data_IF_847637717732
#
_entry.id   IF_847637717732
#
_cell.length_a   1.000
_cell.length_b   1.000
_cell.length_c   1.000
_cell.angle_alpha   90.00
_cell.angle_beta   90.00
_cell.angle_gamma   90.00
#
_symmetry.space_group_name_H-M   'P 1'
#
loop_
_entity.id
_entity.type
_entity.pdbx_description
1 polymer ?
#
# COMPACT_ATOMS: atom_id res chain seq x y z
N UNK A 1 102.23 19.88 23.83
CA UNK A 1 102.01 20.94 24.83
C UNK A 1 100.52 21.06 24.55
N UNK A 2 99.67 20.98 25.22
CA UNK A 2 97.78 21.04 24.56
C UNK A 2 97.54 22.25 24.54
N UNK A 3 96.70 22.77 24.05
CA UNK A 3 95.94 24.05 24.49
C UNK A 3 94.49 23.29 23.87
N UNK A 4 93.32 24.29 24.99
CA UNK A 4 92.45 23.19 25.88
C UNK A 4 91.03 24.18 24.73
N UNK A 5 90.36 22.46 24.54
CA UNK A 5 88.65 23.35 24.02
C UNK A 5 87.84 24.27 24.57
N UNK A 6 87.12 24.78 24.54
CA UNK A 6 85.87 25.81 24.86
C UNK A 6 84.86 24.91 25.22
N UNK A 7 84.36 24.32 26.37
CA UNK A 7 82.99 23.73 26.50
C UNK A 7 82.01 24.16 26.86
N UNK A 8 80.98 24.68 25.59
CA UNK A 8 79.45 25.04 25.74
C UNK A 8 78.87 24.23 26.85
N UNK A 9 78.04 25.49 28.10
CA UNK A 9 76.99 24.80 29.28
C UNK A 9 75.86 24.90 28.40
N UNK A 10 74.93 23.80 28.26
CA UNK A 10 73.56 23.53 28.27
C UNK A 10 72.91 24.46 28.92
N UNK A 11 71.63 24.92 28.49
CA UNK A 11 70.72 25.87 29.20
C UNK A 11 69.55 24.80 29.20
N UNK A 12 69.31 25.29 30.51
CA UNK A 12 67.87 24.47 30.93
C UNK A 12 67.05 24.89 31.25
N UNK A 13 65.91 24.89 30.38
CA UNK A 13 64.67 25.79 30.34
C UNK A 13 63.83 25.63 31.28
N UNK A 14 62.72 27.26 31.24
CA UNK A 14 62.36 27.25 32.83
C UNK A 14 61.13 26.49 33.15
N UNK A 15 61.19 26.58 34.67
CA UNK A 15 60.00 25.32 34.98
C UNK A 15 58.63 25.93 34.95
N UNK A 16 57.87 27.12 34.57
CA UNK A 16 56.94 27.71 34.47
C UNK A 16 56.43 27.30 33.12
N UNK A 17 57.04 27.12 31.93
CA UNK A 17 56.26 26.26 30.86
C UNK A 17 55.57 25.05 30.98
N UNK A 18 56.10 24.16 32.15
CA UNK A 18 55.76 22.96 32.82
C UNK A 18 54.56 22.89 33.65
N UNK A 19 54.21 24.34 33.81
CA UNK A 19 53.07 24.24 34.90
C UNK A 19 52.10 24.68 34.06
N UNK A 20 52.13 25.07 33.16
CA UNK A 20 51.09 25.53 32.02
C UNK A 20 50.69 24.56 31.37
N UNK A 21 51.50 23.60 30.69
CA UNK A 21 51.27 22.63 30.03
C UNK A 21 50.67 21.30 31.06
N UNK A 22 50.74 21.51 32.37
CA UNK A 22 50.09 20.40 33.02
C UNK A 22 48.44 21.21 33.72
N UNK A 23 48.49 21.74 33.50
CA UNK A 23 47.21 22.62 33.88
C UNK A 23 46.04 22.29 32.35
N UNK A 24 47.17 22.76 31.09
CA UNK A 24 46.19 22.22 30.15
C UNK A 24 45.66 21.12 29.91
N UNK A 25 47.03 20.34 30.24
CA UNK A 25 46.72 18.94 30.20
C UNK A 25 45.45 18.62 31.05
N UNK A 26 45.53 18.47 32.13
CA UNK A 26 44.54 18.51 33.10
C UNK A 26 43.04 19.15 32.96
N UNK A 27 43.35 20.32 32.22
CA UNK A 27 41.95 20.69 31.77
C UNK A 27 41.95 20.04 30.40
N UNK A 28 42.02 19.32 29.47
CA UNK A 28 41.57 18.34 28.56
C UNK A 28 41.14 17.20 29.13
N UNK A 29 42.32 16.38 30.32
CA UNK A 29 41.42 15.13 30.80
C UNK A 29 40.14 15.81 31.41
N UNK A 30 40.21 16.44 31.96
CA UNK A 30 38.69 17.04 32.56
C UNK A 30 37.29 17.18 31.29
N UNK A 31 37.73 17.81 30.29
CA UNK A 31 37.02 17.82 29.38
C UNK A 31 37.34 16.62 28.54
N UNK A 32 37.68 16.04 28.75
CA UNK A 32 37.48 14.63 27.67
C UNK A 32 36.86 13.46 29.21
N UNK A 33 36.82 13.80 30.39
CA UNK A 33 36.36 12.74 30.79
C UNK A 33 34.76 13.57 31.26
N UNK A 34 34.86 15.00 31.22
CA UNK A 34 33.63 15.62 30.78
C UNK A 34 32.84 15.01 29.94
N UNK A 35 33.41 15.20 28.64
CA UNK A 35 32.87 14.67 27.24
C UNK A 35 32.21 12.80 27.26
N UNK A 36 33.23 12.03 27.72
CA UNK A 36 33.26 10.80 28.09
C UNK A 36 32.12 10.38 29.33
N UNK A 37 31.74 11.23 30.55
CA UNK A 37 30.60 11.33 30.93
C UNK A 37 29.48 11.69 30.60
N UNK A 38 29.08 12.97 29.71
CA UNK A 38 28.30 13.27 29.03
C UNK A 38 27.75 12.47 27.79
N UNK A 39 29.16 11.80 27.05
CA UNK A 39 28.27 10.61 26.28
C UNK A 39 27.63 9.38 26.82
N UNK A 40 28.16 9.28 28.28
CA UNK A 40 27.56 8.09 28.96
C UNK A 40 26.32 7.91 29.34
N UNK A 41 25.70 9.36 28.89
CA UNK A 41 24.33 9.32 29.32
C UNK A 41 23.41 9.23 27.53
N UNK A 42 22.87 7.79 27.29
CA UNK A 42 22.22 7.60 26.17
C UNK A 42 21.25 8.47 26.28
N UNK A 43 20.34 9.01 26.68
CA UNK A 43 18.85 9.93 26.55
C UNK A 43 19.10 11.19 26.16
N UNK A 44 20.41 11.67 26.65
CA UNK A 44 20.88 13.43 26.36
C UNK A 44 21.26 13.11 25.02
N UNK A 45 22.16 12.59 24.29
CA UNK A 45 22.57 12.95 22.68
C UNK A 45 21.81 11.70 22.30
N UNK A 46 20.86 10.96 22.80
CA UNK A 46 19.72 10.43 21.44
C UNK A 46 19.07 12.26 21.60
N UNK A 47 18.36 12.69 22.57
CA UNK A 47 17.35 13.80 22.54
C UNK A 47 18.12 14.68 21.52
N UNK A 48 19.44 15.00 21.35
CA UNK A 48 19.97 16.19 20.54
C UNK A 48 19.77 15.63 19.14
N UNK A 49 20.74 14.56 18.98
CA UNK A 49 20.25 14.19 17.66
C UNK A 49 18.71 13.62 16.85
N UNK A 50 17.56 13.79 17.91
CA UNK A 50 16.31 13.63 17.27
C UNK A 50 16.28 15.16 17.17
N UNK A 51 16.43 16.14 18.08
CA UNK A 51 16.19 17.21 17.89
C UNK A 51 17.02 17.73 16.38
N UNK A 52 17.74 17.52 15.96
CA UNK A 52 18.74 18.16 15.04
C UNK A 52 17.77 17.38 13.57
N UNK A 53 17.65 16.02 13.65
CA UNK A 53 16.82 15.16 12.78
C UNK A 53 15.17 16.04 12.70
N UNK A 54 14.93 16.21 14.11
CA UNK A 54 13.52 16.66 13.80
C UNK A 54 13.22 18.17 13.56
N UNK A 55 14.70 19.25 13.46
CA UNK A 55 14.34 20.34 13.01
C UNK A 55 14.65 20.38 11.30
N UNK A 56 15.39 19.25 10.70
CA UNK A 56 15.48 19.33 9.58
C UNK A 56 14.14 18.31 8.61
N UNK A 57 13.54 17.72 9.46
CA UNK A 57 12.30 17.20 9.15
C UNK A 57 11.01 18.11 9.39
N UNK A 58 11.34 19.26 10.19
CA UNK A 58 10.30 19.71 10.13
C UNK A 58 9.33 19.26 10.85
N UNK A 59 9.83 18.51 12.39
CA UNK A 59 9.28 17.36 12.98
C UNK A 59 9.61 17.56 14.38
N UNK A 60 8.44 17.30 15.16
CA UNK A 60 8.70 17.16 17.14
C UNK A 60 9.43 15.77 17.01
N UNK A 61 10.16 15.44 17.50
CA UNK A 61 10.79 14.19 17.47
C UNK A 61 11.18 13.61 19.08
N UNK A 62 10.37 13.45 19.40
CA UNK A 62 10.31 12.69 20.84
C UNK A 62 10.75 10.92 21.71
N UNK A 63 11.57 10.93 22.30
CA UNK A 63 11.71 9.44 22.80
C UNK A 63 11.90 9.07 24.25
N UNK A 64 11.29 8.34 24.45
CA UNK A 64 10.65 8.44 26.37
C UNK A 64 11.39 7.45 27.46
N UNK A 65 11.22 6.33 26.12
CA UNK A 65 12.08 4.70 26.61
C UNK A 65 14.13 4.78 26.51
N UNK A 66 14.33 4.18 27.26
CA UNK A 66 15.77 3.52 27.42
C UNK A 66 16.34 3.87 26.34
N UNK A 67 17.40 4.48 25.74
CA UNK A 67 18.21 4.43 24.68
C UNK A 67 19.83 3.55 24.75
N UNK A 68 19.45 2.88 23.55
CA UNK A 68 21.38 2.39 23.56
C UNK A 68 21.65 2.43 22.50
N UNK A 69 23.21 2.58 22.91
CA UNK A 69 23.82 2.62 21.81
C UNK A 69 25.17 1.52 22.01
N UNK A 70 25.70 1.73 20.79
CA UNK A 70 27.26 1.18 20.35
C UNK A 70 28.23 1.88 19.59
N UNK A 71 28.97 2.07 20.15
CA UNK A 71 30.27 2.97 19.32
C UNK A 71 31.29 1.96 18.79
N UNK A 72 31.95 0.76 19.47
CA UNK A 72 33.07 -0.35 19.02
C UNK A 72 32.39 -0.63 17.75
N UNK A 73 33.45 -0.91 16.79
CA UNK A 73 32.83 -1.44 15.35
C UNK A 73 31.92 -0.28 14.53
N UNK A 74 30.51 -1.16 14.36
CA UNK A 74 29.21 -0.37 13.52
C UNK A 74 28.87 0.36 14.69
N UNK A 75 28.68 1.92 14.50
CA UNK A 75 27.89 2.80 15.50
C UNK A 75 26.54 2.08 14.96
N UNK A 76 25.78 1.79 16.37
CA UNK A 76 24.19 1.42 16.63
C UNK A 76 24.06 2.65 17.29
N UNK A 77 22.48 2.77 17.19
CA UNK A 77 21.45 3.30 18.09
C UNK A 77 20.16 3.11 18.47
N UNK A 78 19.84 2.48 18.91
CA UNK A 78 18.32 1.89 19.62
C UNK A 78 17.76 2.86 20.25
N UNK A 79 16.74 3.20 20.03
CA UNK A 79 15.54 4.43 20.50
C UNK A 79 14.14 3.67 20.89
N UNK A 80 13.70 3.91 22.31
CA UNK A 80 12.86 3.49 22.40
C UNK A 80 11.45 4.60 22.47
N UNK A 81 10.17 4.03 22.52
CA UNK A 81 8.95 4.52 22.71
C UNK A 81 9.09 6.07 21.72
N UNK A 82 9.50 5.67 20.65
CA UNK A 82 9.51 7.64 19.51
C UNK A 82 8.12 7.48 19.07
N UNK A 83 7.89 9.24 18.80
CA UNK A 83 7.08 9.93 18.84
C UNK A 83 7.39 10.62 17.70
N UNK A 84 7.17 11.10 16.82
CA UNK A 84 7.17 12.12 15.79
C UNK A 84 6.19 12.79 15.28
N UNK A 85 5.93 13.86 15.74
CA UNK A 85 4.88 14.93 15.04
C UNK A 85 4.83 16.00 14.55
N UNK A 86 4.38 17.08 13.76
CA UNK A 86 4.50 18.23 13.45
C UNK A 86 4.24 19.04 14.45
N UNK A 87 4.69 20.42 14.53
CA UNK A 87 4.87 20.87 16.01
C UNK A 87 3.61 21.93 15.82
N UNK A 88 3.23 21.62 17.33
CA UNK A 88 1.45 21.69 17.57
C UNK A 88 0.19 20.99 17.00
N UNK A 89 0.74 19.50 16.20
CA UNK A 89 -0.25 19.00 15.86
C UNK A 89 -0.46 18.40 16.78
N UNK A 90 -2.09 17.77 17.07
CA UNK A 90 -2.51 16.33 17.88
C UNK A 90 -2.21 15.12 17.53
N UNK A 91 -2.12 15.17 16.61
CA UNK A 91 -1.73 13.58 15.61
C UNK A 91 -0.67 13.29 15.23
N UNK A 92 0.08 12.25 15.81
CA UNK A 92 1.81 12.04 15.19
C UNK A 92 1.44 11.85 14.14
N UNK A 93 2.67 11.47 13.49
CA UNK A 93 3.03 10.80 11.94
C UNK A 93 3.68 9.66 12.27
N UNK A 94 4.21 9.26 12.91
CA UNK A 94 4.65 7.91 12.96
C UNK A 94 5.04 7.75 15.27
N UNK A 95 4.44 7.09 15.16
CA UNK A 95 5.04 6.01 16.65
C UNK A 95 5.70 5.00 16.49
N UNK A 96 6.95 4.65 17.17
CA UNK A 96 7.18 3.08 16.95
C UNK A 96 8.11 2.84 18.58
N UNK A 97 7.67 1.74 19.18
CA UNK A 97 7.72 1.12 20.27
C UNK A 97 9.62 1.07 20.18
N UNK A 98 10.39 0.78 18.94
CA UNK A 98 11.53 1.04 18.65
C UNK A 98 11.75 1.13 17.86
N UNK A 99 13.02 1.80 17.40
CA UNK A 99 13.85 2.38 16.32
C UNK A 99 15.36 2.13 16.48
N UNK A 100 16.01 1.35 15.64
CA UNK A 100 17.15 0.53 15.46
C UNK A 100 17.90 1.38 13.98
N UNK A 101 19.37 1.91 14.44
CA UNK A 101 19.81 2.48 13.32
C UNK A 101 20.94 2.20 13.70
N UNK A 102 21.74 1.31 12.62
CA UNK A 102 22.99 0.72 12.30
C UNK A 102 24.05 2.09 11.49
N UNK A 103 24.66 2.36 11.48
CA UNK A 103 25.68 3.61 10.83
C UNK A 103 26.74 3.27 10.80
N UNK A 104 27.79 3.28 9.49
CA UNK A 104 28.87 3.35 9.56
C UNK A 104 29.54 4.81 9.84
N UNK A 105 31.31 4.55 10.60
CA UNK A 105 31.35 5.91 11.04
C UNK A 105 31.85 6.42 9.51
N UNK A 106 32.04 6.16 8.46
CA UNK A 106 31.99 6.92 7.59
C UNK A 106 30.89 7.47 6.98
N UNK A 107 29.88 7.64 7.69
CA UNK A 107 28.30 7.84 7.21
C UNK A 107 27.95 9.07 7.99
N UNK A 108 28.24 8.55 9.57
CA UNK A 108 28.36 9.86 10.58
C UNK A 108 29.54 11.09 10.11
N UNK A 109 30.76 10.40 9.80
CA UNK A 109 31.61 11.64 9.80
C UNK A 109 31.60 12.65 7.93
N UNK A 110 31.03 11.97 6.93
CA UNK A 110 30.65 12.59 5.72
C UNK A 110 28.94 13.31 6.05
N UNK A 111 28.41 13.45 7.13
CA UNK A 111 27.30 14.80 7.94
C UNK A 111 26.48 15.06 6.50
N UNK A 112 26.21 13.81 6.04
CA UNK A 112 24.73 13.52 4.87
C UNK A 112 25.66 13.82 3.81
N UNK A 113 26.55 13.65 3.28
CA UNK A 113 27.23 13.69 2.06
C UNK A 113 27.05 12.47 1.97
N UNK A 114 27.41 11.25 2.59
CA UNK A 114 26.99 9.51 2.01
C UNK A 114 25.71 9.42 3.37
N UNK A 115 25.17 8.97 2.63
CA UNK A 115 23.76 7.72 3.30
C UNK A 115 23.86 6.46 3.10
N UNK A 116 25.19 5.63 3.60
CA UNK A 116 24.92 4.54 3.90
C UNK A 116 24.51 3.49 5.09
N UNK A 117 23.28 3.38 5.10
CA UNK A 117 22.87 2.76 6.50
C UNK A 117 23.19 1.24 6.50
N UNK A 118 23.72 0.65 7.24
CA UNK A 118 23.66 -0.77 7.34
C UNK A 118 22.86 -0.97 7.81
N UNK A 119 21.84 -0.92 8.70
CA UNK A 119 20.55 -1.96 9.29
C UNK A 119 19.61 -0.89 9.66
N UNK A 120 18.55 -0.70 9.57
CA UNK A 120 17.38 -0.12 10.02
C UNK A 120 16.31 -1.19 10.27
N UNK A 121 16.14 -1.37 11.85
CA UNK A 121 15.06 -2.17 12.22
C UNK A 121 14.04 -1.26 13.24
N UNK A 122 12.22 -1.45 12.27
CA UNK A 122 11.42 -0.64 13.61
C UNK A 122 10.40 -2.34 13.75
N UNK A 123 10.51 -1.61 15.18
CA UNK A 123 9.26 -2.57 16.21
C UNK A 123 8.09 -1.86 16.37
N UNK A 124 6.60 -2.18 15.70
CA UNK A 124 5.21 -1.64 15.46
C UNK A 124 5.52 -0.04 15.64
N UNK A 125 5.77 0.09 14.64
CA UNK A 125 5.75 1.22 13.92
C UNK A 125 3.69 1.76 13.36
N UNK A 126 3.61 2.41 14.06
CA UNK A 126 2.37 3.16 13.17
C UNK A 126 2.31 4.36 12.74
N UNK A 127 1.89 4.41 11.40
CA UNK A 127 2.33 5.24 10.43
C UNK A 127 1.00 5.91 10.31
N UNK A 128 0.89 7.03 10.26
CA UNK A 128 -0.98 8.11 9.75
C UNK A 128 -0.62 8.36 8.69
N UNK A 129 -1.45 8.41 7.81
CA UNK A 129 -1.14 8.46 6.56
C UNK A 129 -2.25 10.04 6.26
N UNK A 130 -2.62 10.07 6.63
CA UNK A 130 -3.70 11.72 6.91
C UNK A 130 -2.51 12.96 7.54
N UNK A 131 -1.41 12.40 8.47
CA UNK A 131 -0.65 13.15 9.26
C UNK A 131 0.29 13.52 7.99
N UNK A 132 0.94 12.55 7.67
CA UNK A 132 2.55 12.40 6.78
C UNK A 132 1.88 12.55 5.80
N UNK A 133 1.10 13.13 4.42
CA UNK A 133 0.53 13.70 3.68
C UNK A 133 0.01 15.40 4.21
N UNK A 134 -0.17 15.77 5.11
CA UNK A 134 0.05 17.06 5.68
C UNK A 134 1.17 17.90 5.97
N UNK A 135 1.93 16.62 6.58
CA UNK A 135 3.67 17.20 6.83
C UNK A 135 4.51 16.98 5.34
N UNK A 136 3.91 16.43 4.54
CA UNK A 136 4.99 16.75 3.08
C UNK A 136 3.94 17.42 2.46
N UNK A 137 3.17 17.97 2.55
CA UNK A 137 2.53 19.72 2.26
C UNK A 137 3.24 20.53 2.40
N UNK A 138 3.66 20.37 3.72
CA UNK A 138 4.55 21.79 3.87
C UNK A 138 5.80 21.77 3.93
N UNK A 139 6.62 20.82 3.46
CA UNK A 139 8.08 20.59 2.37
C UNK A 139 8.00 21.45 1.16
N UNK A 140 9.45 21.90 1.70
CA UNK A 140 9.91 22.84 0.17
C UNK A 140 9.93 21.57 -1.27
N UNK A 141 9.13 21.73 -2.89
CA UNK A 141 9.83 20.73 -3.38
C UNK A 141 10.81 20.49 -3.84
N UNK A 142 11.51 19.10 -3.70
CA UNK A 142 12.92 18.98 -3.20
C UNK A 142 12.99 19.02 -5.12
N UNK A 143 14.31 19.13 -5.08
CA UNK A 143 14.81 18.93 -6.66
C UNK A 143 15.77 17.59 -6.74
N UNK A 144 16.00 17.11 -5.79
CA UNK A 144 16.49 15.39 -5.93
C UNK A 144 16.18 14.76 -5.01
N UNK A 145 16.11 13.24 -5.02
CA UNK A 145 15.87 12.39 -4.14
C UNK A 145 16.69 11.96 -3.93
N UNK A 146 17.55 11.79 -2.84
CA UNK A 146 18.43 10.88 -2.58
C UNK A 146 18.23 9.83 -1.57
N UNK A 147 18.34 8.07 -2.83
CA UNK A 147 18.03 7.34 -1.67
C UNK A 147 19.04 6.82 -0.99
N UNK A 148 18.81 6.44 0.13
CA UNK A 148 20.01 5.31 0.83
C UNK A 148 20.60 4.16 0.45
N UNK A 149 21.35 3.75 0.76
CA UNK A 149 21.89 2.70 0.46
C UNK A 149 21.88 1.68 1.86
N UNK A 150 21.32 0.55 1.67
CA UNK A 150 20.66 -0.12 2.70
C UNK A 150 21.84 -1.29 2.72
N UNK A 151 22.90 -1.73 3.18
CA UNK A 151 23.84 -3.13 2.91
C UNK A 151 23.10 -4.48 3.39
N UNK A 152 22.37 -4.29 5.08
CA UNK A 152 22.24 -5.10 5.79
C UNK A 152 20.14 -4.85 6.05
N UNK A 153 20.05 -3.63 4.85
CA UNK A 153 18.45 -3.72 5.00
C UNK A 153 17.58 -3.17 5.96
N UNK A 154 16.76 -3.94 5.58
CA UNK A 154 15.49 -3.25 6.51
C UNK A 154 14.45 -3.67 6.67
N UNK A 155 14.08 -4.34 8.25
CA UNK A 155 12.95 -4.57 8.78
C UNK A 155 12.04 -4.25 9.49
N UNK A 156 11.00 -4.16 9.64
CA UNK A 156 9.79 -3.46 10.21
C UNK A 156 8.80 -5.39 10.41
N UNK A 157 8.95 -5.22 11.83
CA UNK A 157 7.74 -6.40 12.76
C UNK A 157 6.68 -5.57 13.23
N UNK A 158 5.39 -6.10 13.28
CA UNK A 158 4.04 -5.53 13.89
C UNK A 158 3.79 -4.20 13.18
N UNK A 159 4.13 -3.29 12.17
CA UNK A 159 3.71 -2.62 11.96
C UNK A 159 2.35 -1.91 11.63
N UNK A 160 2.12 -1.13 11.54
CA UNK A 160 0.63 -0.51 11.31
C UNK A 160 0.47 0.59 10.48
N UNK A 161 -0.15 0.69 9.56
CA UNK A 161 -0.44 1.77 8.67
C UNK A 161 -2.17 2.43 9.10
N UNK A 162 -2.51 3.68 9.23
CA UNK A 162 -3.60 4.67 9.43
C UNK A 162 -4.14 5.18 8.49
N UNK A 163 -5.48 5.06 7.93
CA UNK A 163 -5.73 5.17 6.30
C UNK A 163 -7.42 5.72 6.70
N UNK A 164 -8.04 7.14 6.06
CA UNK A 164 -9.07 7.35 6.05
C UNK A 164 -10.06 6.30 5.93
N UNK A 165 -10.99 5.25 6.91
CA UNK A 165 -11.82 4.12 6.71
C UNK A 165 -11.13 2.99 6.68
N UNK A 166 -9.73 3.05 6.53
CA UNK A 166 -8.92 1.54 6.46
C UNK A 166 -7.85 1.64 7.55
N UNK A 167 -7.61 0.59 7.24
CA UNK A 167 -6.13 -0.04 8.21
C UNK A 167 -4.89 -1.19 7.83
N UNK A 168 -3.75 -0.97 7.51
CA UNK A 168 -3.06 -2.01 7.40
C UNK A 168 -2.45 -2.11 8.88
N UNK A 169 -2.58 -3.81 9.14
CA UNK A 169 -2.27 -4.50 10.43
C UNK A 169 -1.28 -5.68 10.65
N UNK A 170 -0.28 -5.68 11.44
CA UNK A 170 0.75 -6.76 11.38
C UNK A 170 1.88 -7.08 10.30
N UNK A 171 1.97 -5.50 10.05
CA UNK A 171 2.78 -5.14 8.76
C UNK A 171 4.23 -6.53 9.58
N UNK A 172 4.86 -7.10 8.77
CA UNK A 172 6.63 -7.55 8.17
C UNK A 172 6.52 -7.16 7.45
N UNK A 173 7.88 -6.57 7.61
CA UNK A 173 8.63 -6.49 6.12
C UNK A 173 9.87 -6.41 6.28
N UNK A 174 10.66 -7.19 5.15
CA UNK A 174 11.96 -7.62 4.98
C UNK A 174 12.18 -7.46 3.68
N UNK A 175 13.44 -6.38 4.07
CA UNK A 175 13.88 -5.90 2.12
C UNK A 175 15.41 -6.11 3.12
N UNK A 176 16.18 -7.18 2.12
CA UNK A 176 17.37 -7.58 2.43
C UNK A 176 18.23 -6.57 2.29
N UNK A 177 18.28 -5.77 1.31
CA UNK A 177 19.15 -4.29 0.90
C UNK A 177 18.58 -3.71 -0.57
N UNK A 178 19.21 -2.17 -0.63
CA UNK A 178 18.53 -1.13 -1.05
C UNK A 178 19.89 -0.21 -1.55
N UNK A 179 19.48 -0.62 -2.75
CA UNK A 179 20.79 0.30 -3.89
C UNK A 179 19.88 1.42 -4.64
N UNK A 180 20.72 2.39 -4.89
CA UNK A 180 19.96 3.91 -5.60
C UNK A 180 19.95 2.87 -7.39
N UNK A 181 20.75 2.63 -7.78
CA UNK A 181 20.52 1.95 -9.18
C UNK A 181 20.50 0.56 -9.17
N UNK A 182 20.36 -0.71 -8.61
CA UNK A 182 20.17 -1.83 -8.31
C UNK A 182 18.35 -2.41 -7.77
N UNK A 183 18.31 -3.73 -8.47
CA UNK A 183 16.95 -3.99 -8.18
C UNK A 183 16.58 -4.36 -6.59
N UNK A 184 15.76 -3.94 -5.96
CA UNK A 184 15.36 -4.27 -4.86
C UNK A 184 13.98 -5.47 -4.50
N UNK A 185 14.50 -6.40 -3.24
CA UNK A 185 13.29 -7.40 -3.29
C UNK A 185 13.29 -7.00 -1.96
N UNK A 186 11.59 -7.05 -1.70
CA UNK A 186 11.18 -7.12 -0.56
C UNK A 186 10.06 -8.46 -0.20
N UNK A 187 9.93 -8.97 1.18
CA UNK A 187 8.84 -9.98 1.33
C UNK A 187 7.80 -8.68 2.47
N UNK A 188 6.66 -9.05 1.73
CA UNK A 188 5.73 -7.75 2.83
C UNK A 188 4.29 -8.72 3.42
N UNK A 189 4.11 -9.18 4.40
CA UNK A 189 3.02 -9.71 4.94
C UNK A 189 2.13 -8.70 5.61
N UNK A 190 1.07 -9.03 5.82
CA UNK A 190 0.39 -8.16 6.96
C UNK A 190 -1.54 -8.52 7.04
N UNK A 191 -1.83 -7.73 6.99
CA UNK A 191 -3.82 -7.35 6.89
C UNK A 191 -4.36 -6.40 6.72
N UNK A 192 -4.73 -5.86 5.51
CA UNK A 192 -5.78 -5.14 5.53
C UNK A 192 -6.87 -4.68 6.39
N UNK A 193 -7.63 -4.03 6.73
CA UNK A 193 -8.78 -3.62 7.06
C UNK A 193 -9.89 -2.58 7.17
N UNK A 194 -10.88 -2.77 6.51
CA UNK A 194 -11.58 -1.92 5.68
C UNK A 194 -12.79 -2.24 6.31
N UNK A 195 -14.13 -1.33 6.91
CA UNK A 195 -14.97 -1.85 7.72
C UNK A 195 -15.01 -3.53 8.11
N UNK A 196 -15.86 -4.40 7.72
CA UNK A 196 -15.76 -5.84 7.77
C UNK A 196 -15.07 -6.67 7.11
N UNK A 197 -14.36 -5.52 6.01
CA UNK A 197 -13.64 -6.96 5.09
C UNK A 197 -12.16 -6.58 5.88
N UNK A 198 -11.69 -8.04 5.82
CA UNK A 198 -10.51 -8.53 6.31
C UNK A 198 -9.36 -8.76 5.07
N UNK A 199 -8.18 -8.42 4.48
CA UNK A 199 -7.44 -9.04 3.38
C UNK A 199 -5.90 -9.02 3.84
N UNK A 200 -5.94 -10.38 4.75
CA UNK A 200 -4.67 -11.11 4.91
C UNK A 200 -3.74 -10.84 3.35
N UNK A 201 -2.50 -10.88 3.62
CA UNK A 201 -1.91 -10.88 2.78
C UNK A 201 -0.48 -11.74 2.32
N UNK A 202 0.42 -12.24 1.80
CA UNK A 202 1.88 -12.39 1.99
C UNK A 202 2.38 -12.58 0.55
N UNK A 203 3.40 -11.35 0.28
CA UNK A 203 3.82 -10.94 -0.98
C UNK A 203 5.46 -10.79 -1.48
N UNK A 204 5.44 -11.06 -2.65
CA UNK A 204 7.12 -10.97 -2.15
C UNK A 204 7.22 -9.25 -3.42
N UNK A 205 7.80 -8.74 -3.24
CA UNK A 205 7.36 -7.54 -4.02
C UNK A 205 9.03 -7.16 -4.53
N UNK A 206 9.22 -6.74 -6.11
CA UNK A 206 10.67 -6.72 -6.57
C UNK A 206 10.49 -5.37 -7.86
N UNK A 207 11.23 -4.53 -7.31
CA UNK A 207 11.86 -3.07 -8.40
C UNK A 207 13.19 -3.63 -9.48
N UNK A 208 12.95 -3.11 -10.20
CA UNK A 208 14.35 -2.96 -11.08
C UNK A 208 15.71 -2.21 -10.24
N UNK A 209 14.61 -0.64 -9.78
CA UNK A 209 15.76 -0.11 -9.04
C UNK A 209 15.06 1.05 -7.89
N UNK A 210 15.09 1.48 -7.15
CA UNK A 210 14.63 2.26 -5.76
C UNK A 210 13.81 3.70 -6.42
N UNK A 211 13.37 3.80 -7.51
CA UNK A 211 13.34 4.96 -8.41
C UNK A 211 12.31 5.31 -9.31
N UNK A 212 11.93 6.74 -9.74
CA UNK A 212 10.64 7.02 -10.27
C UNK A 212 10.94 6.02 -11.96
N UNK A 213 9.71 5.62 -12.11
CA UNK A 213 9.65 4.72 -13.56
C UNK A 213 10.27 3.27 -13.64
N UNK A 214 10.69 3.05 -12.54
CA UNK A 214 10.76 1.37 -11.85
C UNK A 214 9.95 0.39 -12.17
N UNK A 215 10.35 -0.54 -12.52
CA UNK A 215 9.36 -1.72 -13.05
C UNK A 215 9.04 -2.29 -11.54
N UNK A 216 8.27 -2.55 -11.24
CA UNK A 216 7.63 -3.34 -9.83
C UNK A 216 6.98 -4.48 -10.30
N UNK A 217 7.46 -5.29 -9.43
CA UNK A 217 6.47 -7.08 -9.92
C UNK A 217 6.13 -7.14 -8.60
N UNK A 218 4.68 -7.86 -7.87
CA UNK A 218 4.29 -8.36 -7.09
C UNK A 218 4.11 -9.79 -7.20
N UNK A 219 3.94 -10.42 -6.33
CA UNK A 219 3.34 -11.78 -6.59
C UNK A 219 3.17 -12.48 -4.80
N UNK A 220 2.07 -13.21 -4.81
CA UNK A 220 1.71 -13.35 -3.73
C UNK A 220 0.73 -14.10 -3.12
N UNK A 221 -0.02 -14.31 -1.93
CA UNK A 221 -0.90 -15.04 -1.49
C UNK A 221 -2.07 -13.52 -1.01
N UNK A 222 -3.32 -13.55 -1.46
CA UNK A 222 -4.07 -12.42 -0.78
C UNK A 222 -5.20 -13.08 -0.54
N UNK A 223 -6.12 -12.94 0.89
CA UNK A 223 -7.17 -13.56 1.26
C UNK A 223 -8.19 -12.38 1.48
N UNK A 224 -9.27 -12.57 0.39
CA UNK A 224 -10.43 -11.66 1.10
C UNK A 224 -11.26 -12.39 1.90
N UNK A 225 -11.62 -11.83 3.07
CA UNK A 225 -12.25 -12.19 4.53
C UNK A 225 -13.20 -11.20 4.67
N UNK A 226 -14.52 -11.64 4.58
CA UNK A 226 -15.81 -11.64 5.41
C UNK A 226 -16.64 -11.86 6.31
N UNK A 227 -17.95 -11.77 6.99
CA UNK A 227 -18.56 -13.00 7.98
C UNK A 227 -18.94 -14.39 7.56
N UNK A 228 -19.29 -13.85 6.54
CA UNK A 228 -19.90 -15.17 5.46
C UNK A 228 -18.91 -16.05 4.66
N UNK A 229 -18.06 -15.21 4.13
CA UNK A 229 -17.35 -15.66 2.89
C UNK A 229 -15.82 -15.59 2.90
N UNK A 230 -14.89 -16.18 2.21
CA UNK A 230 -13.79 -15.88 1.77
C UNK A 230 -13.42 -16.26 0.68
N UNK A 231 -12.35 -15.74 -0.04
CA UNK A 231 -12.20 -15.69 -1.14
C UNK A 231 -10.16 -15.63 -1.21
N UNK A 232 -9.73 -16.69 -1.38
CA UNK A 232 -8.13 -17.05 -1.60
C UNK A 232 -7.65 -16.48 -2.88
N UNK A 233 -6.61 -15.80 -3.03
CA UNK A 233 -6.46 -15.43 -4.29
C UNK A 233 -4.80 -15.49 -4.57
N UNK A 234 -4.58 -16.01 -5.71
CA UNK A 234 -2.44 -16.15 -6.32
C UNK A 234 -2.49 -15.18 -6.66
N UNK A 235 -1.93 -13.66 -6.68
CA UNK A 235 -2.23 -12.45 -7.39
C UNK A 235 -0.47 -12.43 -7.42
N UNK A 236 -0.66 -12.31 -8.78
CA UNK A 236 0.64 -11.42 -9.76
C UNK A 236 0.73 -9.66 -10.18
N UNK A 237 0.94 -9.21 -9.38
CA UNK A 237 0.71 -7.74 -10.10
C UNK A 237 2.13 -6.90 -10.78
N UNK A 238 2.19 -6.46 -12.01
CA UNK A 238 2.94 -5.76 -12.50
C UNK A 238 3.05 -3.95 -12.92
N UNK A 239 3.92 -3.53 -13.20
CA UNK A 239 3.52 -2.05 -13.38
C UNK A 239 5.05 -1.40 -13.59
N UNK A 240 5.12 0.36 -13.68
CA UNK A 240 6.02 0.95 -13.43
C UNK A 240 5.60 2.11 -12.57
N UNK A 241 6.60 1.80 -11.46
CA UNK A 241 6.10 3.10 -10.52
C UNK A 241 6.06 4.51 -11.17
N UNK A 242 4.87 5.08 -10.82
CA UNK A 242 4.76 6.57 -11.28
C UNK A 242 4.90 7.22 -10.16
N UNK A 243 5.02 8.49 -10.09
CA UNK A 243 5.46 9.89 -9.22
C UNK A 243 5.52 11.04 -10.22
N UNK A 244 4.46 12.25 -10.72
CA UNK A 244 3.95 13.50 -10.83
C UNK A 244 3.25 14.41 -10.50
N UNK A 245 2.64 15.08 -11.02
CA UNK A 245 1.68 16.16 -10.80
C UNK A 245 0.24 15.43 -10.65
N UNK A 246 0.14 14.11 -11.53
CA UNK A 246 -1.40 13.47 -11.11
C UNK A 246 -1.10 12.73 -10.25
N UNK A 247 -0.14 12.58 -9.28
CA UNK A 247 -0.03 12.04 -8.45
C UNK A 247 0.89 10.60 -8.39
N UNK A 248 1.29 9.89 -6.85
CA UNK A 248 1.23 8.66 -7.45
C UNK A 248 0.79 7.26 -7.88
N UNK A 249 1.74 6.33 -8.45
CA UNK A 249 0.80 5.25 -9.05
C UNK A 249 1.66 4.38 -9.55
N UNK A 250 0.86 3.76 -10.64
CA UNK A 250 1.45 2.40 -11.58
C UNK A 250 0.92 3.10 -12.93
N UNK A 251 1.82 2.92 -13.86
CA UNK A 251 1.91 2.90 -15.21
C UNK A 251 1.91 1.73 -15.29
N UNK A 252 0.67 1.20 -16.97
CA UNK A 252 0.91 -0.68 -17.55
C UNK A 252 0.30 -0.99 -16.60
N UNK A 253 -0.04 -0.77 -15.59
CA UNK A 253 -0.34 -2.02 -14.21
C UNK A 253 -1.20 -3.15 -14.95
N UNK A 254 -0.77 -4.23 -14.62
CA UNK A 254 -1.41 -5.40 -14.80
C UNK A 254 -1.44 -6.52 -13.75
N UNK A 255 -2.38 -6.78 -13.08
CA UNK A 255 -2.90 -7.74 -12.20
C UNK A 255 -3.54 -8.91 -12.56
N UNK A 256 -3.04 -10.03 -12.16
CA UNK A 256 -3.87 -11.43 -12.51
C UNK A 256 -3.84 -11.85 -11.05
N UNK A 257 -4.84 -12.62 -11.33
CA UNK A 257 -5.27 -13.64 -9.96
C UNK A 257 -6.64 -14.35 -9.92
N UNK A 258 -5.45 -15.63 -9.95
CA UNK A 258 -6.74 -17.24 -9.76
C UNK A 258 -7.37 -16.78 -8.72
N UNK A 259 -8.29 -16.80 -8.15
CA UNK A 259 -9.17 -17.07 -7.38
C UNK A 259 -10.31 -18.13 -7.14
N UNK A 260 -10.63 -18.07 -5.72
CA UNK A 260 -11.83 -19.18 -5.33
C UNK A 260 -12.51 -18.63 -4.07
N UNK A 261 -13.65 -17.87 -4.77
CA UNK A 261 -14.83 -18.09 -3.38
C UNK A 261 -15.19 -18.74 -2.92
N UNK A 262 -15.42 -18.90 -1.73
CA UNK A 262 -15.86 -20.09 -0.63
C UNK A 262 -16.91 -19.29 0.02
N UNK A 263 -17.88 -20.07 0.51
CA UNK A 263 -19.32 -20.10 1.16
C UNK A 263 -19.79 -20.99 1.55
N UNK A 264 -20.31 -21.45 2.76
CA UNK A 264 -20.64 -23.13 3.06
C UNK A 264 -19.70 -23.92 1.97
N UNK A 265 -20.86 -24.64 1.32
CA UNK A 265 -20.88 -25.17 0.63
C UNK A 265 -20.47 -25.39 -0.66
N UNK A 266 -20.46 -23.74 -0.85
CA UNK A 266 -20.04 -23.51 -1.99
C UNK A 266 -18.90 -22.81 -2.53
N UNK A 267 -18.06 -23.51 -3.63
CA UNK A 267 -16.45 -23.08 -3.57
C UNK A 267 -16.41 -23.27 -5.28
N UNK A 268 -16.62 -21.84 -5.63
CA UNK A 268 -16.43 -21.41 -6.97
C UNK A 268 -15.04 -20.74 -7.65
N UNK A 269 -14.01 -21.58 -8.70
CA UNK A 269 -12.75 -20.96 -9.02
C UNK A 269 -13.29 -20.27 -10.55
N UNK A 270 -12.29 -19.25 -10.47
CA UNK A 270 -11.83 -18.13 -11.64
C UNK A 270 -10.84 -17.46 -11.65
N UNK A 271 -10.39 -16.94 -12.44
CA UNK A 271 -9.66 -16.03 -12.67
C UNK A 271 -9.39 -15.06 -13.41
N UNK A 272 -8.97 -13.48 -13.04
CA UNK A 272 -9.56 -12.40 -13.32
C UNK A 272 -8.35 -11.73 -13.45
N UNK A 273 -8.48 -10.66 -14.68
CA UNK A 273 -7.34 -9.70 -14.72
C UNK A 273 -7.89 -8.45 -15.02
N UNK A 274 -7.26 -7.52 -14.21
CA UNK A 274 -7.45 -5.66 -13.98
C UNK A 274 -6.17 -5.43 -14.89
N UNK A 275 -6.44 -4.34 -16.00
CA UNK A 275 -5.05 -3.68 -17.01
C UNK A 275 -5.58 -2.08 -16.97
N UNK A 276 -4.31 -1.23 -16.73
CA UNK A 276 -4.65 -0.06 -16.81
C UNK A 276 -3.61 0.94 -16.15
N UNK A 277 -3.42 1.98 -16.63
CA UNK A 277 -2.42 3.31 -14.97
C UNK A 277 -3.52 3.36 -14.19
N UNK A 278 -2.53 3.15 -13.01
CA UNK A 278 -3.48 3.53 -11.21
C UNK A 278 -2.83 4.55 -11.35
N UNK A 279 -3.52 5.72 -10.77
CA UNK A 279 -3.19 7.27 -9.71
C UNK A 279 -3.90 7.26 -8.81
N UNK A 280 -3.33 8.11 -7.58
CA UNK A 280 -3.62 7.90 -6.56
C UNK A 280 -3.49 9.55 -6.49
N UNK A 281 -4.09 10.43 -6.01
CA UNK A 281 -4.22 12.22 -6.35
C UNK A 281 -5.31 12.54 -5.16
N UNK A 282 -4.79 13.25 -4.27
CA UNK A 282 -5.83 14.23 -3.61
C UNK A 282 -6.80 13.38 -2.48
N UNK A 283 -6.38 12.00 -2.19
CA UNK A 283 -7.36 11.38 -2.04
C UNK A 283 -7.97 10.08 -2.61
N UNK A 284 -8.28 10.44 -4.25
CA UNK A 284 -9.11 9.53 -4.79
C UNK A 284 -7.83 8.93 -5.30
N UNK A 285 -8.23 7.48 -6.00
CA UNK A 285 -7.67 6.58 -6.74
C UNK A 285 -8.27 6.12 -7.91
N UNK A 286 -7.65 6.10 -9.29
CA UNK A 286 -8.26 6.07 -10.90
C UNK A 286 -7.60 5.15 -11.21
N UNK A 287 -8.43 4.23 -11.73
CA UNK A 287 -7.70 3.43 -12.62
C UNK A 287 -8.42 4.01 -14.27
N UNK A 288 -7.76 4.63 -15.02
CA UNK A 288 -8.53 4.70 -16.64
C UNK A 288 -7.47 4.94 -17.54
N UNK A 289 -7.18 4.25 -18.65
CA UNK A 289 -8.41 2.90 -18.99
C UNK A 289 -8.40 2.35 -18.11
N UNK A 290 -9.69 1.50 -17.47
CA UNK A 290 -9.62 -0.06 -17.04
C UNK A 290 -9.87 -1.00 -18.43
N UNK A 291 -9.23 -1.93 -17.82
CA UNK A 291 -9.64 -3.14 -18.70
C UNK A 291 -9.58 -4.65 -17.76
N UNK A 292 -10.90 -4.71 -18.19
CA UNK A 292 -10.79 -6.15 -17.07
C UNK A 292 -10.95 -7.41 -18.15
N UNK A 293 -10.97 -8.85 -17.12
CA UNK A 293 -11.11 -9.81 -18.00
C UNK A 293 -11.35 -10.80 -16.90
N UNK A 294 -12.49 -11.80 -17.07
CA UNK A 294 -12.58 -12.88 -15.97
C UNK A 294 -12.86 -13.98 -16.36
N UNK A 295 -12.45 -15.11 -16.25
CA UNK A 295 -12.48 -16.19 -17.00
C UNK A 295 -12.82 -17.50 -15.95
N UNK A 296 -14.27 -17.77 -15.93
CA UNK A 296 -14.46 -18.97 -15.19
C UNK A 296 -15.71 -19.38 -16.00
N UNK A 297 -15.56 -21.09 -15.03
CA UNK A 297 -16.35 -21.90 -15.36
C UNK A 297 -17.87 -21.94 -14.08
N UNK A 298 -18.89 -22.69 -15.25
CA UNK A 298 -20.35 -23.26 -13.89
C UNK A 298 -20.96 -21.95 -14.32
N UNK A 299 -21.09 -21.36 -12.73
CA UNK A 299 -22.02 -20.11 -12.47
C UNK A 299 -21.29 -18.32 -12.47
N UNK A 300 -19.73 -19.01 -12.85
CA UNK A 300 -18.99 -17.59 -13.38
C UNK A 300 -19.01 -17.16 -14.77
N UNK A 301 -19.02 -16.44 -14.94
CA UNK A 301 -19.55 -16.25 -16.68
C UNK A 301 -17.85 -15.96 -17.31
N UNK A 302 -17.68 -15.81 -18.09
CA UNK A 302 -16.60 -15.60 -19.04
C UNK A 302 -16.52 -14.00 -19.81
N UNK A 303 -16.08 -13.09 -19.21
CA UNK A 303 -16.34 -11.81 -19.71
C UNK A 303 -14.64 -11.41 -20.13
N UNK A 304 -14.85 -9.95 -20.49
CA UNK A 304 -13.65 -8.79 -21.49
C UNK A 304 -15.07 -7.78 -20.75
N UNK A 305 -14.41 -6.53 -20.30
CA UNK A 305 -14.73 -5.58 -20.27
C UNK A 305 -13.22 -4.48 -20.60
N UNK A 306 -13.92 -2.97 -21.18
CA UNK A 306 -13.02 -1.94 -20.67
C UNK A 306 -14.19 -1.16 -20.16
N UNK A 307 -13.14 0.60 -19.29
CA UNK A 307 -14.16 1.50 -18.46
C UNK A 307 -13.11 2.07 -17.89
N UNK A 308 -13.65 2.44 -16.79
CA UNK A 308 -12.89 3.56 -15.62
C UNK A 308 -13.55 3.00 -14.63
N UNK A 309 -12.15 3.03 -13.20
CA UNK A 309 -12.48 2.92 -12.10
C UNK A 309 -12.52 4.43 -11.47
N UNK A 310 -13.50 4.75 -10.66
CA UNK A 310 -12.38 6.08 -9.77
C UNK A 310 -12.82 5.32 -7.76
N UNK A 311 -11.84 5.47 -6.73
CA UNK A 311 -12.54 5.68 -5.59
C UNK A 311 -11.88 6.20 -4.96
N UNK A 312 -12.54 7.46 -4.22
CA UNK A 312 -12.27 8.63 -3.09
C UNK A 312 -13.64 8.44 -2.05
N UNK A 313 -13.94 9.34 -2.00
CA UNK A 313 -15.57 9.39 -1.50
C UNK A 313 -16.83 8.45 -1.63
N UNK A 314 -16.61 8.65 -3.32
CA UNK A 314 -17.68 7.80 -3.66
C UNK A 314 -16.99 6.86 -4.55
N UNK A 315 -17.58 5.49 -4.41
CA UNK A 315 -17.29 4.76 -5.36
C UNK A 315 -17.64 4.60 -6.90
N UNK A 316 -17.19 4.74 -7.93
CA UNK A 316 -18.01 5.00 -9.58
C UNK A 316 -16.50 3.69 -10.11
N UNK A 317 -17.74 3.07 -10.48
CA UNK A 317 -17.54 2.03 -11.79
C UNK A 317 -18.14 1.84 -12.82
N UNK A 318 -17.62 2.03 -14.33
CA UNK A 318 -18.18 1.62 -15.37
C UNK A 318 -17.21 0.98 -16.37
N UNK A 319 -18.14 -0.08 -16.50
CA UNK A 319 -17.72 -1.23 -17.76
C UNK A 319 -18.63 -1.40 -19.14
N UNK A 320 -17.75 -1.29 -19.95
CA UNK A 320 -18.13 -1.58 -21.47
C UNK A 320 -17.63 -2.76 -21.31
N UNK A 321 -18.22 -4.35 -21.98
CA UNK A 321 -17.81 -5.33 -22.22
C UNK A 321 -18.62 -5.96 -22.95
N UNK A 322 -18.75 -7.64 -23.09
CA UNK A 322 -19.04 -8.82 -23.72
C UNK A 322 -18.67 -9.89 -23.24
N UNK A 323 -20.06 -10.70 -22.26
CA UNK A 323 -19.51 -11.88 -22.38
C UNK A 323 -19.91 -13.07 -22.94
N UNK A 324 -18.61 -14.02 -23.12
CA UNK A 324 -19.22 -14.75 -24.18
C UNK A 324 -19.85 -15.97 -24.43
N UNK A 325 -20.63 -15.86 -23.41
CA UNK A 325 -22.14 -17.24 -23.24
C UNK A 325 -22.42 -17.00 -21.81
N UNK A 326 -24.01 -16.90 -21.87
CA UNK A 326 -24.83 -17.18 -20.93
C UNK A 326 -24.10 -18.67 -20.24
N UNK A 327 -24.48 -18.50 -19.01
CA UNK A 327 -23.30 -19.53 -18.11
C UNK A 327 -25.00 -20.54 -17.82
N UNK A 328 -24.31 -21.75 -18.04
CA UNK A 328 -25.25 -23.14 -17.87
C UNK A 328 -26.04 -23.21 -16.83
N UNK A 329 -25.60 -22.89 -15.75
CA UNK A 329 -26.06 -22.78 -14.05
C UNK A 329 -27.10 -21.37 -14.19
N UNK A 330 -27.03 -20.81 -15.01
CA UNK A 330 -28.12 -19.75 -14.31
C UNK A 330 -29.30 -19.86 -15.29
N UNK A 331 -30.62 -19.34 -15.30
CA UNK A 331 -31.88 -19.60 -15.46
C UNK A 331 -31.43 -19.50 -16.67
N UNK A 332 -32.31 -20.69 -17.22
CA UNK A 332 -32.71 -20.80 -19.11
C UNK A 332 -33.22 -19.55 -19.80
N UNK A 333 -32.79 -18.85 -20.56
CA UNK A 333 -33.42 -17.88 -21.43
C UNK A 333 -34.56 -18.86 -22.13
N UNK A 334 -35.83 -17.62 -22.29
CA UNK A 334 -36.59 -18.14 -23.39
C UNK A 334 -36.41 -18.11 -25.07
N UNK A 335 -36.87 -18.94 -26.14
CA UNK A 335 -36.49 -18.98 -27.19
C UNK A 335 -36.80 -17.65 -27.83
N UNK A 336 -36.37 -16.92 -28.75
CA UNK A 336 -34.74 -17.79 -29.64
C UNK A 336 -33.75 -17.12 -28.65
N UNK A 337 -33.68 -16.53 -27.47
CA UNK A 337 -32.10 -16.26 -26.71
C UNK A 337 -31.74 -17.17 -26.55
N UNK A 338 -31.96 -18.60 -26.13
CA UNK A 338 -31.38 -19.74 -25.56
C UNK A 338 -30.39 -20.22 -26.71
N UNK A 339 -31.80 -20.22 -28.25
CA UNK A 339 -30.64 -20.72 -28.91
C UNK A 339 -29.40 -19.91 -29.52
N UNK A 340 -29.65 -18.56 -29.20
CA UNK A 340 -28.51 -17.77 -29.68
C UNK A 340 -27.33 -17.78 -29.65
N UNK A 341 -26.12 -18.06 -30.21
CA UNK A 341 -24.87 -18.44 -29.23
C UNK A 341 -23.79 -16.71 -29.58
N UNK A 342 -24.81 -15.89 -29.78
CA UNK A 342 -24.10 -14.10 -30.21
C UNK A 342 -23.48 -13.85 -28.89
N UNK A 343 -22.45 -12.75 -28.42
CA UNK A 343 -21.55 -12.47 -27.71
C UNK A 343 -22.82 -11.56 -27.07
N UNK A 344 -22.71 -11.45 -25.58
CA UNK A 344 -23.95 -10.59 -24.58
C UNK A 344 -22.94 -9.27 -24.64
N UNK A 345 -22.96 -8.28 -25.29
CA UNK A 345 -22.82 -6.80 -24.72
C UNK A 345 -23.54 -6.57 -23.44
N UNK A 346 -22.47 -5.85 -22.79
CA UNK A 346 -23.44 -4.98 -21.66
C UNK A 346 -22.43 -4.10 -21.19
N UNK A 347 -22.85 -2.94 -20.69
CA UNK A 347 -22.72 -1.80 -20.41
C UNK A 347 -23.63 -1.92 -18.41
N UNK A 348 -22.47 -1.75 -17.45
CA UNK A 348 -22.27 -1.81 -16.28
C UNK A 348 -21.91 -0.58 -16.04
N UNK A 349 -22.89 0.48 -15.40
CA UNK A 349 -22.20 1.52 -14.38
C UNK A 349 -22.75 1.43 -12.86
N UNK A 350 -21.91 1.79 -12.01
CA UNK A 350 -22.47 1.88 -10.34
C UNK A 350 -21.66 3.01 -10.00
N UNK A 351 -22.48 4.00 -9.35
CA UNK A 351 -21.68 5.39 -8.50
C UNK A 351 -22.74 4.96 -7.28
N UNK A 352 -21.53 5.06 -5.62
CA UNK A 352 -22.28 4.95 -4.63
C UNK A 352 -20.98 4.67 -3.31
N UNK A 353 -21.86 4.03 -2.71
CA UNK A 353 -20.73 3.37 -1.54
C UNK A 353 -19.56 2.55 -1.92
N UNK A 354 -18.87 2.18 -1.52
CA UNK A 354 -17.90 1.40 -1.55
C UNK A 354 -17.85 -0.36 -1.19
N UNK A 355 -19.15 -0.41 -0.29
CA UNK A 355 -19.64 -1.48 0.07
C UNK A 355 -20.80 -2.39 -1.30
N UNK A 356 -20.69 -1.42 -2.09
CA UNK A 356 -21.49 -1.99 -3.07
C UNK A 356 -23.24 -2.07 -3.24
N UNK A 357 -23.76 -1.31 -1.93
CA UNK A 357 -24.89 -1.40 -1.43
C UNK A 357 -26.15 -0.46 -2.14
N UNK A 358 -25.07 0.59 -3.19
CA UNK A 358 -26.43 1.34 -4.14
C UNK A 358 -26.47 0.95 -5.47
N UNK A 359 -27.50 1.55 -6.29
CA UNK A 359 -27.89 1.27 -7.19
C UNK A 359 -26.94 0.97 -8.03
N UNK A 360 -26.63 -0.19 -8.61
CA UNK A 360 -26.30 -0.52 -9.94
C UNK A 360 -27.23 -0.33 -11.65
N UNK A 361 -26.82 0.40 -12.75
CA UNK A 361 -27.30 0.03 -13.46
C UNK A 361 -26.88 -1.01 -14.42
N UNK A 362 -27.46 -1.50 -14.92
CA UNK A 362 -27.05 -2.88 -15.99
C UNK A 362 -28.00 -2.77 -17.55
N UNK A 363 -27.07 -2.64 -18.41
CA UNK A 363 -27.63 -2.82 -19.65
C UNK A 363 -26.94 -3.46 -20.91
N UNK A 364 -28.21 -4.71 -21.15
CA UNK A 364 -27.55 -6.20 -21.53
C UNK A 364 -28.68 -6.14 -23.28
N UNK A 365 -27.36 -6.64 -24.14
CA UNK A 365 -28.14 -6.75 -25.56
C UNK A 365 -27.90 -8.32 -26.06
N UNK A 366 -28.61 -8.91 -26.68
CA UNK A 366 -27.96 -9.79 -27.40
C UNK A 366 -29.55 -9.97 -28.55
N UNK A 367 -28.76 -10.14 -30.04
CA UNK A 367 -28.96 -9.72 -31.09
C UNK A 367 -30.29 -8.38 -31.52
N UNK A 368 -31.44 -8.80 -31.42
CA UNK A 368 -32.24 -7.78 -31.25
C UNK A 368 -32.49 -7.46 -29.94
N UNK A 369 -33.23 -8.52 -29.02
CA UNK A 369 -33.63 -8.16 -27.56
C UNK A 369 -32.21 -7.20 -26.18
N UNK A 370 -33.18 -6.06 -26.18
CA UNK A 370 -31.84 -5.46 -24.63
C UNK A 370 -32.96 -5.31 -23.96
N UNK A 371 -32.11 -5.36 -22.38
CA UNK A 371 -32.96 -5.21 -21.35
C UNK A 371 -31.42 -4.21 -21.12
N UNK A 372 -32.70 -3.06 -20.32
CA UNK A 372 -32.03 -1.92 -19.67
C UNK A 372 -32.80 -2.13 -17.63
N UNK A 373 -31.48 -2.15 -17.47
CA UNK A 373 -32.48 -2.86 -15.55
C UNK A 373 -31.67 -1.83 -14.50
N UNK A 374 -31.99 -1.88 -13.53
CA UNK A 374 -31.18 -1.47 -12.04
C UNK A 374 -31.33 -2.15 -11.10
N UNK A 375 -30.48 -2.44 -9.88
CA UNK A 375 -30.68 -3.35 -9.13
C UNK A 375 -29.43 -3.03 -7.79
N UNK A 376 -29.57 -3.67 -6.59
CA UNK A 376 -29.06 -3.75 -6.12
C UNK A 376 -28.05 -4.80 -5.37
N UNK A 377 -26.84 -4.30 -5.30
CA UNK A 377 -25.81 -5.95 -5.45
C UNK A 377 -26.34 -7.25 -4.50
N UNK A 378 -25.89 -6.15 -3.43
CA UNK A 378 -26.00 -7.13 -2.09
C UNK A 378 -27.85 -7.86 -2.53
N UNK A 379 -28.48 -7.53 -2.65
CA UNK A 379 -29.88 -7.40 -2.88
C UNK A 379 -30.35 -9.14 -4.11
N UNK A 380 -29.39 -8.61 -5.45
CA UNK A 380 -29.23 -9.62 -6.13
C UNK A 380 -28.90 -11.10 -5.47
N UNK A 381 -27.81 -10.61 -4.98
CA UNK A 381 -27.05 -11.57 -4.14
C UNK A 381 -27.99 -12.73 -3.76
N UNK A 382 -28.16 -12.24 -2.71
CA UNK A 382 -29.23 -12.44 -2.06
C UNK A 382 -30.38 -13.37 -2.42
N UNK A 383 -30.76 -12.65 -3.79
CA UNK A 383 -31.97 -13.47 -4.63
C UNK A 383 -31.53 -14.82 -5.25
N UNK A 384 -30.27 -14.89 -5.48
CA UNK A 384 -29.43 -16.25 -6.37
C UNK A 384 -29.28 -17.42 -5.06
N UNK A 385 -29.15 -16.99 -3.74
CA UNK A 385 -29.30 -17.90 -3.08
C UNK A 385 -30.18 -18.84 -2.65
N UNK A 386 -31.48 -17.97 -3.06
CA UNK A 386 -33.10 -18.51 -3.06
C UNK A 386 -33.97 -18.77 -4.08
N UNK A 387 -32.72 -18.89 -5.60
CA UNK A 387 -33.47 -19.16 -6.76
C UNK A 387 -33.90 -20.29 -6.71
N UNK A 388 -33.32 -21.22 -6.43
CA UNK A 388 -34.06 -22.96 -6.64
C UNK A 388 -34.72 -23.61 -5.26
N UNK A 389 -34.92 -22.09 -4.18
CA UNK A 389 -36.29 -21.87 -3.78
C UNK A 389 -37.75 -21.62 -3.87
N UNK A 390 -37.81 -21.08 -5.54
CA UNK A 390 -38.85 -20.82 -5.88
C UNK A 390 -39.46 -19.55 -5.49
N UNK A 391 -38.33 -18.46 -5.23
CA UNK A 391 -38.61 -17.50 -5.64
C UNK A 391 -38.27 -16.79 -7.04
N UNK A 392 -40.03 -16.01 -7.37
CA UNK A 392 -39.99 -16.13 -8.76
C UNK A 392 -39.63 -14.99 -9.89
N UNK A 393 -39.05 -13.69 -8.77
CA UNK A 393 -38.41 -12.74 -9.50
C UNK A 393 -37.40 -11.88 -8.88
N UNK A 394 -36.66 -11.35 -9.87
CA UNK A 394 -35.21 -10.43 -9.32
C UNK A 394 -35.45 -9.19 -8.39
N UNK A 395 -35.19 -8.91 -7.40
CA UNK A 395 -35.25 -7.63 -7.20
C UNK A 395 -34.55 -7.06 -7.99
N UNK A 396 -35.12 -5.94 -9.10
CA UNK A 396 -34.89 -5.51 -10.13
C UNK A 396 -35.89 -4.47 -10.81
N UNK A 397 -35.17 -3.61 -10.80
CA UNK A 397 -36.22 -2.59 -11.84
C UNK A 397 -35.98 -3.03 -13.12
N UNK A 398 -36.64 -2.57 -14.42
CA UNK A 398 -36.03 -2.73 -15.41
C UNK A 398 -36.79 -3.03 -16.54
N UNK A 399 -36.37 -2.61 -17.88
CA UNK A 399 -37.50 -3.24 -19.40
C UNK A 399 -36.71 -4.19 -19.89
N UNK A 400 -37.15 -4.69 -20.24
CA UNK A 400 -36.92 -6.32 -21.53
C UNK A 400 -37.75 -5.67 -22.98
N UNK A 401 -37.29 -5.48 -23.85
CA UNK A 401 -37.80 -5.50 -25.02
C UNK A 401 -36.96 -6.19 -26.31
N UNK A 402 -38.21 -7.11 -26.84
CA UNK A 402 -37.55 -7.99 -27.73
C UNK A 402 -38.55 -8.38 -28.97
N UNK A 403 -38.08 -8.31 -29.88
CA UNK A 403 -38.91 -8.60 -31.36
C UNK A 403 -40.06 -10.12 -30.65
N UNK A 404 -39.35 -11.01 -30.20
CA UNK A 404 -40.31 -12.06 -30.07
C UNK A 404 -39.75 -12.82 -28.89
N UNK A 405 -40.83 -13.36 -28.37
CA UNK A 405 -39.96 -13.86 -27.19
C UNK A 405 -41.01 -15.50 -27.06
N UNK A 406 -40.67 -16.47 -26.84
CA UNK A 406 -41.70 -17.99 -26.65
C UNK A 406 -41.90 -18.53 -24.97
N UNK A 407 -42.88 -18.20 -24.86
CA UNK A 407 -42.63 -18.16 -22.98
C UNK A 407 -44.33 -19.19 -22.99
N UNK A 408 -43.79 -20.74 -22.39
CA UNK A 408 -44.77 -21.83 -22.01
C UNK A 408 -45.67 -22.17 -22.96
N UNK A 409 -45.22 -22.72 -24.15
CA UNK A 409 -45.44 -22.08 -25.65
C UNK A 409 -46.37 -21.58 -26.63
N UNK A 410 -46.12 -20.32 -25.76
CA UNK A 410 -46.98 -19.13 -26.77
C UNK A 410 -45.99 -18.40 -27.15
N UNK A 411 -46.41 -18.02 -28.29
CA UNK A 411 -45.20 -16.77 -29.59
C UNK A 411 -45.88 -15.71 -29.32
N UNK A 412 -44.89 -14.61 -28.51
CA UNK A 412 -45.31 -12.85 -28.00
C UNK A 412 -44.28 -12.39 -29.07
N UNK A 413 -45.58 -11.43 -30.21
CA UNK A 413 -44.35 -10.62 -30.63
C UNK A 413 -44.61 -9.29 -30.42
N UNK A 414 -43.45 -8.31 -30.16
CA UNK A 414 -43.49 -7.10 -30.01
C UNK A 414 -43.38 -6.74 -28.28
N UNK A 415 -42.70 -7.75 -28.00
CA UNK A 415 -42.21 -7.88 -26.55
C UNK A 415 -41.98 -6.68 -25.61
N UNK A 416 -42.59 -6.26 -24.93
CA UNK A 416 -42.18 -5.08 -23.38
C UNK A 416 -42.64 -6.05 -22.39
N UNK A 417 -41.83 -6.28 -21.23
CA UNK A 417 -41.44 -6.68 -20.15
C UNK A 417 -41.06 -6.03 -19.32
N UNK A 418 -41.99 -5.02 -18.31
CA UNK A 418 -41.47 -4.14 -17.30
C UNK A 418 -41.63 -4.87 -15.74
N UNK A 419 -39.89 -4.73 -14.95
CA UNK A 419 -39.95 -5.25 -14.26
C UNK A 419 -39.84 -4.28 -13.13
N UNK A 420 -40.95 -4.19 -12.11
CA UNK A 420 -40.43 -3.22 -11.27
C UNK A 420 -40.45 -4.44 -10.29
N UNK A 421 -40.17 -3.65 -8.97
CA UNK A 421 -40.08 -4.32 -7.39
C UNK A 421 -41.16 -3.74 -6.94
N UNK A 422 -41.65 -4.86 -5.80
CA UNK A 422 -43.36 -4.33 -5.61
C UNK A 422 -42.28 -3.28 -4.36
N UNK A 423 -43.20 -2.27 -4.11
CA UNK A 423 -43.21 -1.36 -3.27
C UNK A 423 -43.59 -1.87 -2.00
N UNK A 424 -42.79 -2.51 -1.46
CA UNK A 424 -43.43 -3.57 0.00
C UNK A 424 -43.98 -2.17 1.18
N UNK A 425 -44.85 -1.92 1.33
CA UNK A 425 -45.57 -0.73 2.31
C UNK A 425 -44.61 -0.29 3.78
#
# INVERSE_FOLDING_TARGET
MAAPEPQASPHAPPRRRRRIALVALVVALALLAFALHWVSRPSRVAGLILAQVGNALGLEITASGASEYRLRGTPMLAIRDVVARQPGAKTPVLRAERIQLELPWSTIRARGADLTVRRIELDAPELDLAALQRWQATRPPTKEVRIPTLTDGLQIVRGRVIGDGWRVEAIDADLASLHPDRAARARLRGRLATGEVRVPFDVHAALTRPAARAGLGVVGQVTVQSQTWTMPMRTRLSGRLHNGDDGIGLDGMRLGADASYRNDDTDLGFTYGLAGPVRFHGGELRVVPLGAVVYGTGVIPSLQAAGALSFGDTLALRLDGTMSSWPRAWPALPAPLIASTSPLPFVLEYRGRADFSDTTALRLQRDATRFDGRFKLPSFLRWLDFIDRGTPLPPLDGRLTSPKIEIAGATLEGVEIDFAQDATP
#
